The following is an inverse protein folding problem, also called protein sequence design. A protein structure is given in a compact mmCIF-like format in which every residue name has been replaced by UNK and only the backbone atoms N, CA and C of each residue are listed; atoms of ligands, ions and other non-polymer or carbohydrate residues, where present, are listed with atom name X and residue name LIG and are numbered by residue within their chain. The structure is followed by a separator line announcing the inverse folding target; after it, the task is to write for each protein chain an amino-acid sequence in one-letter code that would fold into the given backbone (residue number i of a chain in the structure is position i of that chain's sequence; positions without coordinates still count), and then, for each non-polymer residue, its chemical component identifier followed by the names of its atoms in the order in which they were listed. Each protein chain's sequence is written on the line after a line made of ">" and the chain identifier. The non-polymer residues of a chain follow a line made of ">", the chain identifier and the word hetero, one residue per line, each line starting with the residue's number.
data_IF_832406553510
#
_entry.id   IF_832406553510
#
_cell.length_a   1.000
_cell.length_b   1.000
_cell.length_c   1.000
_cell.angle_alpha   90.00
_cell.angle_beta   90.00
_cell.angle_gamma   90.00
#
_symmetry.space_group_name_H-M   'P 1'
#
loop_
_entity.id
_entity.type
_entity.pdbx_description
1 polymer ?
#
# COMPACT_ATOMS: atom_id res chain seq x y z
N UNK A 1 -46.81 51.68 5.08
CA UNK A 1 -46.09 52.05 3.93
C UNK A 1 -44.64 52.40 3.85
N UNK A 2 -43.63 51.35 3.24
CA UNK A 2 -43.61 51.50 1.30
C UNK A 2 -43.90 50.01 0.75
N UNK A 3 -43.98 49.88 -0.61
CA UNK A 3 -44.74 48.74 -1.19
C UNK A 3 -43.69 49.25 -2.51
N UNK A 4 -43.51 48.12 -3.74
CA UNK A 4 -42.84 47.64 -4.51
C UNK A 4 -41.14 47.90 -4.59
N UNK A 5 -40.70 47.67 -5.66
CA UNK A 5 -40.83 46.48 -6.63
C UNK A 5 -39.72 45.59 -6.76
N UNK A 6 -39.96 43.95 -7.17
CA UNK A 6 -39.33 43.26 -7.32
C UNK A 6 -38.91 43.18 -9.05
N UNK A 7 -37.61 42.96 -9.29
CA UNK A 7 -37.20 42.50 -10.72
C UNK A 7 -36.20 41.34 -9.99
N UNK A 8 -36.60 40.51 -11.16
CA UNK A 8 -35.94 38.75 -11.45
C UNK A 8 -35.12 39.56 -12.70
N UNK A 9 -34.12 38.78 -12.44
CA UNK A 9 -33.13 37.93 -12.69
C UNK A 9 -32.61 37.11 -12.76
N UNK A 10 -32.89 36.09 -13.83
CA UNK A 10 -32.28 34.39 -13.72
C UNK A 10 -30.53 34.69 -13.89
N UNK A 11 -30.05 33.47 -13.28
CA UNK A 11 -28.39 33.51 -12.88
C UNK A 11 -28.18 32.93 -14.65
N UNK A 12 -27.42 33.94 -15.10
CA UNK A 12 -25.78 33.72 -15.98
C UNK A 12 -25.00 33.31 -15.19
N UNK A 13 -24.20 31.62 -15.88
CA UNK A 13 -22.80 30.73 -15.95
C UNK A 13 -21.95 31.63 -15.85
N UNK A 14 -21.08 30.88 -15.81
CA UNK A 14 -19.44 30.86 -15.67
C UNK A 14 -18.83 32.09 -14.67
N UNK A 15 -18.06 31.38 -13.88
CA UNK A 15 -16.64 31.19 -13.41
C UNK A 15 -16.50 30.48 -11.94
N UNK A 16 -16.16 29.05 -12.61
CA UNK A 16 -15.38 28.02 -11.83
C UNK A 16 -13.69 28.08 -12.05
N UNK A 17 -13.02 29.13 -11.47
CA UNK A 17 -11.97 28.64 -11.27
C UNK A 17 -10.96 29.81 -10.32
N UNK A 18 -10.63 28.62 -8.99
CA UNK A 18 -9.52 29.14 -7.97
C UNK A 18 -9.63 27.93 -6.86
N UNK A 19 -9.13 27.23 -6.91
CA UNK A 19 -8.66 25.96 -5.98
C UNK A 19 -7.23 26.23 -6.52
N UNK A 20 -6.30 26.82 -6.00
CA UNK A 20 -5.16 26.68 -5.81
C UNK A 20 -4.58 25.56 -4.68
N UNK A 21 -4.00 24.60 -5.18
CA UNK A 21 -3.67 23.32 -5.02
C UNK A 21 -2.04 23.46 -4.62
N UNK A 22 -1.77 23.38 -3.46
CA UNK A 22 -0.77 23.53 -2.91
C UNK A 22 0.03 22.24 -3.22
N UNK A 23 0.73 22.23 -4.09
CA UNK A 23 1.33 20.89 -3.91
C UNK A 23 2.77 21.08 -3.05
N UNK A 24 3.23 20.64 -1.65
CA UNK A 24 4.33 21.47 -1.14
C UNK A 24 5.03 19.51 -1.75
N UNK A 25 5.55 19.96 -2.29
CA UNK A 25 6.97 18.83 -3.18
C UNK A 25 8.39 19.04 -1.96
N UNK A 26 7.69 17.73 -0.80
CA UNK A 26 8.78 17.47 -0.31
C UNK A 26 10.20 16.53 -1.21
N UNK A 27 10.76 17.14 -1.70
CA UNK A 27 12.16 16.26 -1.95
C UNK A 27 12.82 16.01 -0.73
N UNK A 28 12.62 14.96 0.08
CA UNK A 28 13.66 14.31 1.17
C UNK A 28 14.84 14.25 0.17
N UNK A 29 15.98 15.11 0.09
CA UNK A 29 16.73 14.64 -0.42
C UNK A 29 17.78 14.21 0.75
N UNK A 30 18.03 12.42 1.28
CA UNK A 30 18.46 12.11 2.28
C UNK A 30 20.09 11.69 1.89
N UNK A 31 21.00 12.74 1.90
CA UNK A 31 22.40 12.75 1.60
C UNK A 31 22.52 11.10 2.71
N UNK A 32 22.76 10.15 1.77
CA UNK A 32 23.36 9.07 2.41
C UNK A 32 24.88 8.78 3.36
N UNK A 33 25.22 9.46 4.48
CA UNK A 33 25.99 8.98 5.27
C UNK A 33 26.07 7.74 5.67
N UNK A 34 27.20 6.96 5.03
CA UNK A 34 26.98 5.91 5.46
C UNK A 34 26.91 5.37 6.96
N UNK A 35 25.91 5.31 7.55
CA UNK A 35 25.30 4.53 8.64
C UNK A 35 25.57 3.02 8.67
N UNK A 36 25.92 2.63 9.67
CA UNK A 36 25.54 0.88 9.90
C UNK A 36 24.27 0.77 9.78
N UNK A 37 23.71 -0.61 8.99
CA UNK A 37 22.65 -1.04 8.73
C UNK A 37 22.24 -1.46 10.40
N UNK A 38 21.42 -0.47 10.73
CA UNK A 38 20.15 -1.22 11.78
C UNK A 38 19.14 -1.94 10.66
N UNK A 39 19.25 -3.41 11.43
CA UNK A 39 18.68 -4.70 10.44
C UNK A 39 16.72 -3.68 10.78
N UNK A 40 16.37 -4.34 9.38
CA UNK A 40 14.98 -3.49 9.31
C UNK A 40 14.00 -4.56 9.50
N UNK A 41 13.21 -4.68 11.00
CA UNK A 41 12.53 -5.50 11.21
C UNK A 41 11.20 -5.99 9.99
N UNK A 42 10.16 -7.65 10.34
CA UNK A 42 9.88 -8.27 9.76
C UNK A 42 8.67 -7.09 8.61
N UNK A 43 8.14 -6.22 10.21
CA UNK A 43 7.05 -5.14 10.03
C UNK A 43 7.50 -4.08 8.99
N UNK A 44 8.85 -3.31 9.34
CA UNK A 44 9.36 -2.56 8.57
C UNK A 44 9.67 -2.90 7.42
N UNK A 45 9.99 -4.15 7.07
CA UNK A 45 10.11 -4.71 5.61
C UNK A 45 8.80 -5.19 4.54
N UNK A 46 7.52 -5.44 5.27
CA UNK A 46 6.53 -5.19 4.94
C UNK A 46 5.97 -4.36 4.84
N UNK A 47 6.03 -3.14 5.33
CA UNK A 47 5.01 -1.86 5.26
C UNK A 47 6.25 -1.34 3.72
N UNK A 48 7.86 -1.43 3.77
CA UNK A 48 8.40 -0.90 2.50
C UNK A 48 7.96 -1.66 1.42
N UNK A 49 7.41 -2.99 0.70
CA UNK A 49 6.97 -3.90 0.16
C UNK A 49 5.77 -2.80 -0.24
N UNK A 50 4.16 -2.55 0.59
CA UNK A 50 3.16 -1.83 0.37
C UNK A 50 3.87 -0.33 -0.33
N UNK A 51 4.45 0.12 0.43
CA UNK A 51 5.32 1.51 -0.41
C UNK A 51 5.11 1.58 -1.56
N UNK A 52 6.94 0.49 -1.64
CA UNK A 52 7.26 0.48 -3.30
C UNK A 52 6.09 -0.18 -4.35
N UNK A 53 5.02 -0.93 -3.89
CA UNK A 53 3.91 -1.21 -4.80
C UNK A 53 3.23 0.11 -4.77
N UNK A 54 2.78 0.95 -4.56
CA UNK A 54 2.03 2.10 -4.44
C UNK A 54 2.69 3.26 -5.58
N UNK A 55 4.07 2.93 -4.84
CA UNK A 55 5.13 4.08 -5.84
C UNK A 55 4.90 3.62 -7.49
N UNK A 56 5.12 2.67 -7.40
CA UNK A 56 4.91 1.80 -9.00
C UNK A 56 3.72 2.39 -9.71
N UNK A 57 2.85 1.82 -9.06
CA UNK A 57 1.47 1.88 -9.30
C UNK A 57 1.29 3.31 -9.84
N UNK A 58 1.64 4.24 -9.05
CA UNK A 58 1.31 6.22 -8.90
C UNK A 58 2.42 6.36 -10.39
N UNK A 59 3.71 5.77 -9.72
CA UNK A 59 4.53 6.27 -11.89
C UNK A 59 3.79 5.59 -12.95
N UNK A 60 3.16 4.47 -12.89
CA UNK A 60 2.38 3.89 -14.16
C UNK A 60 1.81 4.56 -14.33
N UNK A 61 0.75 5.16 -13.81
CA UNK A 61 -0.87 6.09 -13.93
C UNK A 61 -0.11 7.64 -14.53
N UNK A 62 0.69 8.05 -13.85
CA UNK A 62 1.63 9.13 -14.66
C UNK A 62 2.10 8.99 -16.23
N UNK A 63 2.90 7.71 -16.06
CA UNK A 63 3.32 7.79 -17.66
C UNK A 63 1.78 7.57 -17.98
N UNK A 64 1.05 6.93 -18.32
CA UNK A 64 -0.52 6.47 -19.42
C UNK A 64 -0.75 7.96 -19.26
N UNK A 65 -1.11 8.14 -18.58
CA UNK A 65 -1.74 10.07 -18.16
C UNK A 65 -0.78 10.91 -19.50
N UNK A 66 0.57 11.00 -19.24
CA UNK A 66 1.52 11.48 -20.10
C UNK A 66 1.62 11.08 -22.01
N UNK A 67 1.39 9.67 -21.89
CA UNK A 67 0.96 9.41 -23.40
C UNK A 67 -0.11 9.69 -24.03
N UNK A 68 -0.84 9.75 -23.30
CA UNK A 68 -2.33 10.29 -23.39
C UNK A 68 -1.90 11.94 -24.00
N UNK A 69 -1.95 12.73 -23.23
CA UNK A 69 -1.63 14.35 -23.66
C UNK A 69 -0.13 14.51 -24.19
N UNK A 70 0.70 13.59 -24.84
CA UNK A 70 1.65 13.73 -25.73
C UNK A 70 0.79 13.46 -27.31
N UNK A 71 0.05 12.37 -27.25
CA UNK A 71 -1.09 12.17 -28.21
C UNK A 71 -1.73 13.38 -28.56
N UNK A 72 -3.04 13.77 -27.89
CA UNK A 72 -3.79 14.86 -28.14
C UNK A 72 -2.77 16.55 -28.93
N UNK A 73 -1.46 16.67 -27.97
CA UNK A 73 -0.65 17.68 -28.41
C UNK A 73 -0.03 17.39 -29.71
N UNK A 74 0.30 15.94 -30.42
CA UNK A 74 0.98 15.50 -31.94
C UNK A 74 -0.46 16.04 -32.36
N UNK A 75 -1.25 15.18 -32.27
CA UNK A 75 -2.47 15.54 -32.98
C UNK A 75 -3.07 17.20 -33.26
N UNK A 76 -3.05 18.01 -32.05
CA UNK A 76 -3.36 19.18 -31.93
C UNK A 76 -2.49 19.97 -32.89
N UNK A 77 -0.89 19.95 -33.03
CA UNK A 77 -0.20 20.15 -34.06
C UNK A 77 -0.10 19.88 -35.31
N UNK A 78 -0.34 18.88 -35.52
CA UNK A 78 -0.88 18.09 -36.93
C UNK A 78 -2.16 19.00 -37.80
N UNK A 79 -3.49 19.65 -36.78
CA UNK A 79 -4.12 20.37 -37.06
C UNK A 79 -3.37 21.55 -37.63
N UNK A 80 -3.17 22.32 -36.46
CA UNK A 80 -2.61 23.82 -36.83
C UNK A 80 -1.88 23.89 -38.23
N UNK A 81 -0.65 22.66 -38.05
CA UNK A 81 0.31 22.96 -39.31
C UNK A 81 -0.56 22.39 -40.68
N UNK A 82 -1.66 21.76 -40.73
CA UNK A 82 -2.81 21.85 -41.70
C UNK A 82 -3.53 22.68 -42.41
N UNK A 83 -3.68 24.04 -40.75
CA UNK A 83 -4.67 24.99 -41.40
C UNK A 83 -3.33 26.27 -41.28
N UNK A 84 -2.39 26.06 -41.32
CA UNK A 84 -1.45 27.39 -41.17
C UNK A 84 -1.42 27.64 -42.70
N UNK A 85 -0.91 26.74 -44.02
CA UNK A 85 -0.92 27.37 -45.05
C UNK A 85 -1.99 28.37 -45.51
N UNK A 86 -3.05 28.03 -45.18
CA UNK A 86 -4.86 28.72 -45.86
C UNK A 86 -4.42 29.90 -45.43
N UNK A 87 -4.09 29.92 -44.21
CA UNK A 87 -4.13 30.92 -42.86
C UNK A 87 -3.67 32.49 -43.11
N UNK A 88 -2.08 31.84 -43.57
CA UNK A 88 -1.46 32.44 -44.34
C UNK A 88 -1.90 33.25 -45.56
N UNK A 89 -1.87 32.39 -46.19
CA UNK A 89 -3.26 33.50 -47.81
C UNK A 89 -4.28 34.32 -47.03
N UNK A 90 -4.56 33.79 -46.80
CA UNK A 90 -6.11 34.89 -45.74
C UNK A 90 -5.45 36.18 -44.94
N UNK A 91 -4.28 36.09 -44.44
CA UNK A 91 -3.90 37.36 -43.86
C UNK A 91 -2.84 37.80 -44.71
N UNK A 92 -2.29 37.26 -45.53
CA UNK A 92 -1.62 37.99 -46.89
C UNK A 92 -2.31 39.18 -47.99
N UNK A 93 -3.71 38.24 -48.16
CA UNK A 93 -4.67 39.12 -48.69
C UNK A 93 -5.67 40.29 -48.48
N UNK A 94 -5.26 39.79 -46.94
CA UNK A 94 -5.97 40.99 -46.08
C UNK A 94 -4.75 42.13 -45.61
N UNK A 95 -3.40 41.95 -45.51
CA UNK A 95 -2.77 43.08 -45.64
C UNK A 95 -2.58 43.78 -46.56
N UNK A 96 -3.16 42.90 -48.07
CA UNK A 96 -3.02 43.51 -49.41
C UNK A 96 -3.99 44.40 -49.44
N UNK A 97 -4.93 44.23 -49.28
CA UNK A 97 -6.37 44.96 -49.12
C UNK A 97 -6.64 46.16 -48.35
N UNK A 98 -5.78 46.28 -47.06
CA UNK A 98 -5.42 47.43 -46.29
C UNK A 98 -4.75 48.18 -46.93
N UNK A 99 -3.44 47.66 -47.61
CA UNK A 99 -2.30 48.61 -48.39
C UNK A 99 -3.42 49.38 -49.41
N UNK A 100 -4.20 48.37 -50.60
CA UNK A 100 -4.39 49.07 -51.15
C UNK A 100 -5.48 50.42 -51.09
N UNK A 101 -6.40 50.11 -50.03
CA UNK A 101 -7.44 50.76 -49.22
C UNK A 101 -6.71 52.00 -48.83
N UNK A 102 -5.40 52.26 -48.17
CA UNK A 102 -4.93 53.44 -47.55
C UNK A 102 -3.77 54.20 -48.94
N UNK A 103 -4.25 53.70 -49.86
CA UNK A 103 -3.04 54.24 -51.24
C UNK A 103 -3.45 56.48 -50.90
N UNK A 104 -3.68 56.77 -50.12
CA UNK A 104 -4.23 58.17 -49.99
C UNK A 104 -2.96 58.74 -49.04
N UNK A 105 -2.63 57.75 -48.12
CA UNK A 105 -1.45 58.44 -47.21
C UNK A 105 -0.13 57.67 -46.77
N UNK A 106 1.00 58.11 -47.61
CA UNK A 106 2.10 57.55 -48.25
C UNK A 106 3.10 57.85 -46.50
N UNK A 107 3.29 56.46 -46.28
CA UNK A 107 4.06 55.94 -45.10
C UNK A 107 4.23 54.56 -44.32
N UNK A 108 3.19 53.61 -44.73
CA UNK A 108 2.91 52.49 -44.10
C UNK A 108 4.32 51.71 -44.42
N UNK A 109 4.46 51.59 -45.99
CA UNK A 109 5.39 50.47 -46.64
C UNK A 109 6.33 50.27 -45.81
N UNK A 110 7.14 51.98 -45.53
CA UNK A 110 8.61 52.07 -45.14
C UNK A 110 8.52 51.78 -43.66
N UNK A 111 7.29 51.58 -43.05
CA UNK A 111 7.02 51.06 -41.47
C UNK A 111 6.81 50.02 -41.49
N UNK A 112 6.55 49.31 -42.21
CA UNK A 112 6.39 47.45 -42.51
C UNK A 112 7.68 46.90 -43.04
N UNK A 113 8.43 47.69 -43.52
CA UNK A 113 9.96 47.19 -44.13
C UNK A 113 11.11 47.29 -43.15
N UNK A 114 10.67 48.06 -42.37
CA UNK A 114 11.63 48.47 -40.84
C UNK A 114 11.55 47.44 -39.73
N UNK A 115 10.45 46.29 -39.81
CA UNK A 115 10.42 45.21 -39.27
C UNK A 115 11.39 44.34 -39.42
N UNK A 116 12.35 44.16 -38.41
CA UNK A 116 13.09 43.30 -38.31
C UNK A 116 12.62 41.10 -38.06
N UNK A 117 11.39 41.18 -37.74
CA UNK A 117 10.79 40.07 -37.62
C UNK A 117 9.57 39.93 -37.71
N UNK A 118 8.81 38.37 -37.39
CA UNK A 118 7.09 38.45 -37.97
C UNK A 118 6.46 39.25 -36.48
N UNK A 119 7.20 38.98 -35.48
CA UNK A 119 6.47 39.77 -34.40
C UNK A 119 6.74 40.91 -34.20
N UNK A 120 7.84 42.05 -34.73
CA UNK A 120 7.58 43.14 -34.95
C UNK A 120 6.78 43.78 -36.16
N UNK A 121 6.55 42.94 -37.03
CA UNK A 121 5.55 43.29 -38.27
C UNK A 121 4.43 43.01 -37.85
N UNK A 122 4.13 42.28 -36.93
CA UNK A 122 2.68 42.13 -36.05
C UNK A 122 2.44 43.32 -35.09
N UNK A 123 3.24 44.12 -34.05
CA UNK A 123 3.04 44.75 -33.66
C UNK A 123 3.33 46.46 -34.40
N UNK A 124 3.71 46.09 -35.48
CA UNK A 124 3.59 47.95 -36.37
C UNK A 124 2.19 47.65 -36.68
N UNK A 125 1.44 46.61 -37.19
CA UNK A 125 0.11 46.15 -37.80
C UNK A 125 -0.85 46.79 -36.97
N UNK A 126 -0.72 46.13 -35.44
CA UNK A 126 -1.78 46.54 -33.99
C UNK A 126 -1.41 48.36 -34.23
N UNK A 127 -0.35 48.92 -34.41
CA UNK A 127 -0.40 50.28 -34.01
C UNK A 127 -0.87 50.79 -35.04
N UNK A 128 -1.35 50.73 -36.22
CA UNK A 128 -1.86 51.03 -37.40
C UNK A 128 -3.55 50.99 -36.65
N UNK A 129 -3.83 49.86 -36.18
CA UNK A 129 -5.10 49.40 -35.78
C UNK A 129 -6.44 49.74 -34.80
N UNK A 130 -6.80 50.97 -35.26
CA UNK A 130 -7.95 51.86 -34.85
C UNK A 130 -9.44 52.19 -35.86
N UNK A 131 -8.99 51.85 -37.26
CA UNK A 131 -10.12 51.84 -37.78
C UNK A 131 -9.99 50.65 -38.85
N UNK A 132 -10.47 49.07 -38.60
CA UNK A 132 -11.57 48.60 -39.67
C UNK A 132 -11.18 47.35 -39.40
N UNK A 133 -12.34 47.06 -38.37
CA UNK A 133 -12.58 45.57 -38.44
C UNK A 133 -12.84 44.30 -38.48
N UNK A 134 -12.50 44.27 -40.13
CA UNK A 134 -13.01 43.27 -40.95
C UNK A 134 -11.56 42.76 -41.53
N UNK A 135 -10.69 43.56 -41.66
CA UNK A 135 -9.53 42.83 -42.18
C UNK A 135 -8.06 42.33 -41.06
N UNK A 136 -8.35 43.30 -39.93
CA UNK A 136 -7.56 42.33 -38.86
C UNK A 136 -8.19 41.23 -38.15
N UNK A 137 -9.15 40.16 -38.49
CA UNK A 137 -9.70 38.92 -38.34
C UNK A 137 -8.75 37.64 -38.40
N UNK A 138 -8.63 37.67 -39.97
CA UNK A 138 -7.37 36.68 -40.14
C UNK A 138 -6.24 37.21 -40.11
N UNK A 139 -5.40 38.17 -39.60
CA UNK A 139 -4.29 38.14 -39.23
C UNK A 139 -4.22 37.54 -37.80
N UNK A 140 -4.96 38.29 -36.67
CA UNK A 140 -5.71 38.00 -35.56
C UNK A 140 -5.60 36.36 -35.08
N UNK A 141 -6.48 35.76 -35.85
CA UNK A 141 -6.36 33.77 -36.35
C UNK A 141 -4.97 33.25 -36.80
N UNK A 142 -4.21 33.78 -37.57
CA UNK A 142 -2.94 33.11 -37.82
C UNK A 142 -1.79 33.20 -36.51
N UNK A 143 -2.01 34.50 -36.20
CA UNK A 143 -1.10 34.87 -34.85
C UNK A 143 -1.38 34.07 -33.94
N UNK A 144 -2.59 33.66 -33.84
CA UNK A 144 -3.08 32.57 -32.44
C UNK A 144 -2.84 31.00 -32.46
N UNK A 145 -2.91 30.55 -34.11
CA UNK A 145 -2.57 29.55 -34.51
C UNK A 145 -0.92 29.15 -34.01
N UNK A 146 -0.17 30.80 -34.78
CA UNK A 146 1.09 30.56 -34.53
C UNK A 146 1.81 30.69 -33.02
N UNK A 147 0.97 31.02 -31.78
CA UNK A 147 1.18 31.12 -30.60
C UNK A 147 0.98 29.92 -30.16
N UNK A 148 -0.12 29.34 -30.64
CA UNK A 148 -0.69 28.28 -30.15
C UNK A 148 0.20 26.81 -30.36
N UNK A 149 0.65 26.85 -31.65
CA UNK A 149 1.44 25.85 -32.22
C UNK A 149 3.11 25.99 -31.46
N UNK A 150 3.52 27.26 -31.18
CA UNK A 150 4.83 27.49 -29.94
C UNK A 150 4.54 26.71 -28.35
N UNK A 151 3.88 27.09 -28.22
CA UNK A 151 3.29 26.63 -26.86
C UNK A 151 2.67 25.11 -26.89
N UNK A 152 2.52 24.94 -27.72
CA UNK A 152 1.85 23.28 -28.12
C UNK A 152 3.13 22.85 -27.87
N UNK A 153 3.99 22.88 -28.78
CA UNK A 153 5.39 22.56 -29.14
C UNK A 153 6.43 22.39 -27.97
N UNK A 154 6.12 23.46 -26.78
CA UNK A 154 7.01 23.21 -25.74
C UNK A 154 6.31 22.71 -24.68
N UNK A 155 4.73 22.96 -24.47
CA UNK A 155 4.40 21.79 -23.72
C UNK A 155 4.63 19.93 -24.01
N UNK A 156 4.68 19.53 -25.29
CA UNK A 156 5.13 18.49 -25.94
C UNK A 156 6.14 18.25 -25.15
N UNK A 157 7.25 19.02 -25.63
CA UNK A 157 8.36 18.55 -25.77
C UNK A 157 9.42 18.17 -23.39
N UNK A 158 8.10 19.23 -23.06
CA UNK A 158 8.21 19.26 -21.43
C UNK A 158 7.68 17.59 -20.84
N UNK A 159 6.51 17.68 -21.41
CA UNK A 159 5.46 15.92 -21.37
C UNK A 159 6.18 14.84 -21.78
N UNK A 160 7.09 14.78 -22.96
CA UNK A 160 8.33 13.71 -23.73
C UNK A 160 9.09 13.65 -22.10
N UNK A 161 10.07 14.97 -21.90
CA UNK A 161 11.11 14.39 -21.19
C UNK A 161 10.05 13.92 -19.29
N UNK A 162 9.81 14.33 -18.91
CA UNK A 162 8.46 14.10 -17.97
C UNK A 162 8.28 12.66 -17.62
N UNK A 163 7.76 11.91 -19.22
CA UNK A 163 7.73 10.93 -19.30
C UNK A 163 8.58 9.93 -19.44
N UNK A 164 10.16 10.23 -20.00
CA UNK A 164 10.75 9.41 -19.93
C UNK A 164 11.23 9.22 -18.29
N UNK A 165 11.60 10.20 -17.32
CA UNK A 165 11.55 10.81 -16.29
C UNK A 165 10.97 9.44 -15.32
N UNK A 166 9.55 9.37 -15.63
CA UNK A 166 9.13 8.88 -14.88
C UNK A 166 8.60 7.21 -15.34
N UNK A 167 8.76 6.83 -16.44
CA UNK A 167 9.50 5.33 -16.64
C UNK A 167 10.43 5.31 -16.30
N UNK A 168 11.49 5.98 -16.02
CA UNK A 168 12.78 5.55 -15.47
C UNK A 168 12.42 5.44 -13.66
N UNK A 169 11.32 6.36 -13.18
CA UNK A 169 11.40 5.93 -11.24
C UNK A 169 10.00 4.89 -11.25
N UNK A 170 9.42 4.27 -12.54
CA UNK A 170 8.60 3.14 -12.11
C UNK A 170 9.69 1.91 -12.43
N UNK A 171 10.72 2.25 -12.89
CA UNK A 171 11.45 1.19 -13.22
C UNK A 171 12.37 0.93 -12.21
N UNK A 172 12.48 1.79 -11.67
CA UNK A 172 13.89 2.25 -10.39
C UNK A 172 12.91 1.61 -8.81
N UNK A 173 11.40 2.26 -9.05
CA UNK A 173 10.74 1.27 -8.00
C UNK A 173 10.50 -0.15 -8.23
N UNK A 174 10.10 -0.59 -9.48
CA UNK A 174 10.21 -1.94 -9.38
C UNK A 174 11.29 -3.08 -8.97
N UNK A 175 12.49 -2.07 -9.25
CA UNK A 175 13.78 -2.86 -9.27
C UNK A 175 13.52 -3.35 -7.56
N UNK A 176 13.44 -1.78 -7.05
CA UNK A 176 13.24 -1.66 -5.41
C UNK A 176 12.40 -2.66 -4.68
N UNK A 177 11.23 -2.72 -5.30
CA UNK A 177 10.08 -3.54 -4.70
C UNK A 177 10.95 -5.40 -4.98
N UNK A 178 11.54 -5.35 -5.84
CA UNK A 178 12.29 -7.37 -5.56
C UNK A 178 12.92 -7.32 -4.85
N UNK A 179 14.09 -6.42 -5.07
CA UNK A 179 14.82 -6.33 -3.89
C UNK A 179 14.73 -6.93 -2.50
N UNK A 180 13.15 -5.89 -2.05
CA UNK A 180 12.42 -5.72 -0.95
C UNK A 180 12.32 -7.10 -0.50
N UNK A 181 11.28 -7.85 -1.57
CA UNK A 181 10.51 -8.91 -1.25
C UNK A 181 11.64 -10.18 -1.25
N UNK A 182 12.81 -9.98 -1.84
CA UNK A 182 14.15 -11.00 -1.92
C UNK A 182 14.41 -10.94 -0.54
N UNK A 183 14.34 -9.64 0.16
CA UNK A 183 14.91 -9.55 1.52
C UNK A 183 13.99 -10.45 2.39
N UNK A 184 12.62 -10.22 2.48
CA UNK A 184 11.32 -9.86 3.10
C UNK A 184 11.66 -11.94 3.12
N UNK A 185 11.49 -12.68 2.12
CA UNK A 185 11.47 -14.15 1.93
C UNK A 185 12.87 -14.66 2.42
N UNK A 186 14.07 -13.66 2.41
CA UNK A 186 15.08 -14.17 2.93
C UNK A 186 15.33 -14.04 4.75
N UNK A 187 14.49 -12.99 5.04
CA UNK A 187 14.61 -13.26 6.65
C UNK A 187 13.60 -13.89 7.50
N UNK A 188 12.41 -14.28 6.39
CA UNK A 188 11.59 -15.44 6.80
C UNK A 188 11.65 -16.78 7.15
N UNK A 189 12.98 -17.13 5.43
CA UNK A 189 13.70 -18.13 5.74
C UNK A 189 14.18 -18.45 7.12
N UNK A 190 15.61 -17.70 7.40
CA UNK A 190 16.17 -16.90 8.16
C UNK A 190 15.14 -17.84 9.53
N UNK A 191 14.38 -16.62 9.52
CA UNK A 191 13.85 -17.00 10.99
C UNK A 191 13.11 -18.51 11.17
N UNK A 192 12.54 -18.86 10.16
CA UNK A 192 12.16 -20.65 10.44
C UNK A 192 13.14 -21.33 10.86
N UNK A 193 14.42 -21.55 9.81
CA UNK A 193 15.48 -22.20 9.96
C UNK A 193 16.04 -22.19 11.40
N UNK A 194 15.93 -20.81 12.08
CA UNK A 194 16.43 -20.79 12.88
C UNK A 194 15.67 -21.26 14.27
N UNK A 195 14.06 -20.95 14.09
CA UNK A 195 13.04 -21.47 14.60
C UNK A 195 13.33 -23.04 14.71
N UNK A 196 13.44 -23.77 13.74
CA UNK A 196 13.30 -24.85 13.27
C UNK A 196 15.02 -25.72 13.66
N UNK A 197 15.77 -25.23 14.12
CA UNK A 197 17.19 -25.88 14.64
C UNK A 197 17.25 -25.26 16.02
N UNK A 198 16.26 -24.20 16.51
CA UNK A 198 16.01 -24.58 17.88
C UNK A 198 14.90 -25.06 18.66
N UNK A 199 14.19 -25.62 17.98
CA UNK A 199 13.13 -26.39 17.84
C UNK A 199 14.22 -28.11 18.27
N UNK A 200 15.11 -27.88 17.52
CA UNK A 200 15.54 -29.25 17.41
C UNK A 200 16.71 -29.46 18.88
N UNK A 201 17.53 -28.30 19.15
CA UNK A 201 18.21 -28.17 20.06
C UNK A 201 17.29 -28.38 21.79
N UNK A 202 16.39 -27.17 21.06
CA UNK A 202 15.14 -27.67 22.67
C UNK A 202 14.87 -29.16 22.72
N UNK A 203 14.70 -30.09 22.17
CA UNK A 203 14.43 -31.28 22.28
C UNK A 203 15.04 -32.20 22.31
N UNK A 204 16.32 -31.65 22.05
CA UNK A 204 17.41 -32.71 22.64
C UNK A 204 17.99 -32.29 24.45
N UNK A 205 17.91 -30.92 24.58
CA UNK A 205 17.82 -30.36 26.18
C UNK A 205 17.03 -30.84 26.85
N UNK A 206 16.04 -30.97 26.22
CA UNK A 206 14.38 -31.35 27.24
C UNK A 206 14.66 -33.29 27.54
N UNK A 207 15.15 -33.90 26.05
CA UNK A 207 15.37 -35.11 26.63
C UNK A 207 16.38 -35.28 28.02
N UNK A 208 17.40 -34.16 27.93
CA UNK A 208 17.84 -34.92 29.58
C UNK A 208 17.30 -34.43 30.72
N UNK A 209 16.15 -33.95 30.70
CA UNK A 209 14.89 -33.46 32.16
C UNK A 209 14.19 -34.92 31.65
N UNK A 210 13.61 -34.67 33.07
CA UNK A 210 12.52 -35.92 33.35
C UNK A 210 11.36 -35.59 33.92
N UNK A 211 11.06 -34.17 34.50
CA UNK A 211 10.52 -33.46 34.94
C UNK A 211 10.72 -32.00 34.81
N UNK A 212 9.27 -31.22 34.99
CA UNK A 212 9.52 -29.35 35.16
C UNK A 212 8.40 -29.17 36.02
N UNK A 213 8.20 -27.97 36.59
CA UNK A 213 7.09 -27.35 37.00
C UNK A 213 6.45 -26.46 36.31
N UNK A 214 5.36 -26.34 36.07
CA UNK A 214 4.57 -25.84 35.07
C UNK A 214 3.98 -24.23 35.79
N UNK A 215 3.43 -23.30 35.09
CA UNK A 215 2.94 -22.45 35.10
C UNK A 215 1.78 -22.36 36.73
N UNK A 216 1.06 -23.37 36.39
CA UNK A 216 0.31 -23.52 37.76
C UNK A 216 0.82 -24.18 38.66
N UNK A 217 2.31 -24.16 38.57
CA UNK A 217 2.76 -24.79 40.26
C UNK A 217 2.97 -26.18 40.03
N UNK A 218 2.11 -27.20 38.86
CA UNK A 218 2.12 -28.74 39.06
C UNK A 218 3.66 -29.33 38.65
N UNK A 219 3.91 -30.09 38.98
CA UNK A 219 5.04 -31.24 38.70
C UNK A 219 4.36 -31.77 37.48
N UNK A 220 5.51 -31.90 36.07
CA UNK A 220 4.78 -31.99 35.03
C UNK A 220 5.76 -33.11 34.68
N UNK A 221 5.54 -33.89 33.83
CA UNK A 221 7.03 -34.83 32.94
C UNK A 221 7.04 -34.14 31.66
N UNK A 222 8.57 -34.28 31.53
CA UNK A 222 8.95 -33.74 30.40
C UNK A 222 9.34 -35.15 28.89
N UNK A 223 8.23 -35.12 28.39
CA UNK A 223 7.96 -35.97 26.98
C UNK A 223 8.32 -35.68 25.46
N UNK A 224 9.11 -36.34 24.83
CA UNK A 224 9.18 -35.91 23.48
C UNK A 224 9.00 -37.03 22.68
N UNK A 225 8.33 -36.22 21.48
CA UNK A 225 7.73 -37.23 20.44
C UNK A 225 8.67 -37.81 19.77
N UNK A 226 8.65 -39.16 19.26
CA UNK A 226 9.22 -39.79 18.63
C UNK A 226 9.55 -39.42 17.03
N UNK A 227 8.89 -38.45 16.36
CA UNK A 227 9.07 -38.28 15.23
C UNK A 227 8.05 -37.04 15.47
N UNK A 228 8.28 -35.69 15.03
CA UNK A 228 7.48 -34.42 15.44
C UNK A 228 6.70 -34.27 14.14
N UNK A 229 5.88 -34.58 13.88
CA UNK A 229 4.92 -33.84 12.28
C UNK A 229 4.19 -32.77 12.86
N UNK A 230 4.95 -31.79 12.29
CA UNK A 230 4.58 -30.06 12.23
C UNK A 230 3.43 -30.14 10.78
N UNK A 231 2.53 -31.05 11.08
CA UNK A 231 1.04 -30.98 10.08
C UNK A 231 0.92 -29.35 10.07
N UNK A 232 1.19 -28.97 8.76
CA UNK A 232 0.58 -27.16 9.13
C UNK A 232 -0.65 -27.32 9.35
N UNK A 233 -1.43 -26.52 9.50
CA UNK A 233 -2.97 -26.03 9.74
C UNK A 233 -3.07 -25.48 8.25
N UNK A 234 -4.37 -26.31 7.48
CA UNK A 234 -5.16 -26.16 6.42
C UNK A 234 -6.34 -25.19 6.61
N UNK A 235 -5.67 -23.74 6.26
CA UNK A 235 -5.99 -22.77 6.69
C UNK A 235 -6.94 -22.44 5.24
N UNK A 236 -6.94 -23.21 4.55
CA UNK A 236 -7.66 -22.75 2.86
C UNK A 236 -9.41 -23.16 2.81
N UNK A 237 -10.17 -24.12 3.78
CA UNK A 237 -10.80 -24.76 4.10
C UNK A 237 -11.49 -23.44 4.80
N UNK A 238 -13.47 -23.44 4.37
CA UNK A 238 -14.24 -22.56 5.07
C UNK A 238 -14.01 -22.60 6.37
N UNK A 239 -14.60 -21.76 7.00
CA UNK A 239 -14.47 -21.91 8.37
C UNK A 239 -15.65 -22.77 9.21
N UNK A 240 -16.89 -23.20 8.53
CA UNK A 240 -17.59 -23.99 8.80
C UNK A 240 -16.59 -25.91 9.00
N UNK A 241 -16.10 -25.82 7.93
CA UNK A 241 -15.04 -27.31 7.72
C UNK A 241 -14.11 -27.43 8.73
N UNK A 242 -13.68 -26.06 8.68
CA UNK A 242 -12.32 -25.89 9.70
C UNK A 242 -12.98 -26.19 10.94
N UNK A 243 -13.79 -25.56 11.44
CA UNK A 243 -14.59 -25.75 13.01
C UNK A 243 -15.28 -27.20 13.13
N UNK A 244 -15.70 -27.66 12.23
CA UNK A 244 -16.10 -29.12 12.91
C UNK A 244 -15.25 -30.09 12.39
N UNK A 245 -13.85 -29.82 11.67
CA UNK A 245 -12.89 -30.72 11.79
C UNK A 245 -11.96 -30.99 13.05
N UNK A 246 -11.77 -29.80 12.89
CA UNK A 246 -10.68 -29.61 14.07
C UNK A 246 -11.37 -29.53 15.69
N UNK A 247 -12.71 -28.92 15.73
CA UNK A 247 -13.51 -29.10 16.76
C UNK A 247 -13.73 -30.55 17.13
N UNK A 248 -14.18 -31.62 16.41
CA UNK A 248 -14.32 -33.01 16.50
C UNK A 248 -12.40 -33.94 17.43
N UNK A 249 -11.68 -33.05 16.68
CA UNK A 249 -9.96 -33.77 17.06
C UNK A 249 -10.16 -33.22 18.53
N UNK A 250 -10.20 -32.01 18.86
CA UNK A 250 -9.92 -31.40 20.17
C UNK A 250 -10.79 -32.32 20.90
N UNK A 251 -12.16 -32.42 20.54
CA UNK A 251 -13.08 -32.75 21.58
C UNK A 251 -12.64 -34.38 21.95
N UNK A 252 -12.43 -34.87 21.00
CA UNK A 252 -12.00 -36.43 21.15
C UNK A 252 -11.05 -36.49 22.25
N UNK A 253 -10.07 -35.36 22.23
CA UNK A 253 -8.33 -35.26 22.65
C UNK A 253 -8.98 -35.24 24.77
N UNK A 254 -9.64 -34.19 24.16
CA UNK A 254 -10.50 -33.28 25.40
C UNK A 254 -11.07 -34.19 26.78
N UNK A 255 -11.85 -35.74 25.73
CA UNK A 255 -12.40 -36.53 26.74
C UNK A 255 -12.42 -36.85 27.93
N UNK A 256 -13.32 -36.81 28.80
CA UNK A 256 -13.24 -37.20 30.47
C UNK A 256 -12.72 -36.30 31.10
N UNK A 257 -12.01 -34.74 30.83
CA UNK A 257 -11.68 -33.75 31.11
C UNK A 257 -12.71 -32.98 31.41
N UNK A 258 -12.55 -31.87 32.40
CA UNK A 258 -13.23 -30.57 32.74
C UNK A 258 -13.58 -29.82 31.45
N UNK A 259 -12.37 -29.81 30.77
CA UNK A 259 -12.89 -29.48 29.29
C UNK A 259 -13.29 -30.00 27.97
N UNK A 260 -14.08 -31.09 28.84
CA UNK A 260 -14.93 -31.95 27.71
C UNK A 260 -15.61 -31.52 26.94
N UNK A 261 -16.40 -31.32 25.78
CA UNK A 261 -17.21 -30.43 24.76
C UNK A 261 -16.81 -29.45 24.68
N UNK A 262 -15.74 -28.63 24.75
CA UNK A 262 -15.44 -27.29 24.59
C UNK A 262 -14.35 -27.67 22.76
N UNK A 263 -14.22 -28.55 22.20
CA UNK A 263 -13.29 -28.57 20.80
C UNK A 263 -14.02 -27.75 20.18
N UNK A 264 -15.10 -27.57 19.87
CA UNK A 264 -15.73 -26.50 18.89
C UNK A 264 -15.49 -24.75 19.14
N UNK A 265 -15.04 -24.66 20.46
CA UNK A 265 -15.39 -23.64 21.14
C UNK A 265 -13.59 -22.96 20.65
N UNK A 266 -12.48 -24.00 21.01
CA UNK A 266 -11.63 -23.79 21.01
C UNK A 266 -10.71 -23.19 19.39
N UNK A 267 -11.43 -24.73 18.44
CA UNK A 267 -11.50 -24.36 17.11
C UNK A 267 -12.23 -23.25 16.28
N UNK A 268 -13.15 -22.74 16.93
CA UNK A 268 -13.72 -21.12 16.65
C UNK A 268 -13.18 -20.13 17.15
N UNK A 269 -12.30 -20.17 18.30
CA UNK A 269 -11.57 -19.05 18.81
C UNK A 269 -9.95 -19.00 17.90
N UNK A 270 -9.93 -20.34 17.53
CA UNK A 270 -8.17 -20.43 16.97
C UNK A 270 -8.64 -20.06 15.47
N UNK A 271 -9.88 -19.92 14.75
CA UNK A 271 -9.88 -19.72 13.43
C UNK A 271 -10.34 -17.99 13.28
N UNK A 272 -10.92 -17.35 14.47
CA UNK A 272 -10.86 -15.92 15.05
C UNK A 272 -9.74 -15.46 14.99
N UNK A 273 -7.96 -16.09 15.76
CA UNK A 273 -7.46 -15.22 15.80
C UNK A 273 -5.98 -15.88 15.08
N UNK A 274 -6.33 -16.75 13.97
CA UNK A 274 -5.21 -17.29 13.54
C UNK A 274 -4.01 -18.23 14.25
N UNK A 275 -4.95 -18.72 15.28
CA UNK A 275 -3.77 -19.40 16.06
C UNK A 275 -3.81 -21.01 15.77
N UNK A 276 -3.09 -21.64 15.86
CA UNK A 276 -3.03 -22.99 15.90
C UNK A 276 -3.77 -24.00 16.56
N UNK A 277 -4.82 -24.64 16.02
CA UNK A 277 -6.05 -24.90 17.38
C UNK A 277 -5.53 -26.09 17.84
N UNK A 278 -4.60 -26.32 17.93
CA UNK A 278 -3.70 -27.83 18.60
C UNK A 278 -3.18 -26.78 19.81
N UNK A 279 -2.87 -25.85 20.15
CA UNK A 279 -1.71 -24.86 20.73
C UNK A 279 -2.21 -24.82 22.07
N UNK A 280 -3.57 -24.51 22.07
CA UNK A 280 -4.16 -23.78 23.03
C UNK A 280 -5.09 -24.88 24.12
N UNK A 281 -5.68 -26.37 23.63
CA UNK A 281 -5.72 -27.20 24.05
C UNK A 281 -4.13 -28.12 24.51
N UNK A 282 -3.47 -27.81 24.01
CA UNK A 282 -2.32 -28.70 24.37
C UNK A 282 -1.30 -28.38 25.77
N UNK A 283 -1.34 -26.65 25.46
CA UNK A 283 -0.99 -25.82 26.76
C UNK A 283 -1.79 -26.38 27.77
N UNK A 284 -3.74 -26.46 27.96
CA UNK A 284 -4.16 -26.68 29.25
C UNK A 284 -4.03 -28.28 29.73
N UNK A 285 -3.18 -28.86 28.84
CA UNK A 285 -3.42 -30.64 29.28
C UNK A 285 -1.46 -30.76 29.98
N UNK A 286 -0.37 -29.70 29.35
CA UNK A 286 1.00 -29.77 30.06
C UNK A 286 0.46 -28.69 31.41
N UNK A 287 -0.47 -27.72 31.45
CA UNK A 287 -0.56 -26.53 32.51
C UNK A 287 -1.42 -27.59 33.47
N UNK A 288 -2.58 -27.90 33.51
CA UNK A 288 -3.82 -28.31 34.15
C UNK A 288 -4.18 -29.55 34.28
N UNK A 289 -3.73 -30.32 33.15
CA UNK A 289 -4.39 -31.59 32.86
C UNK A 289 -5.51 -31.81 32.13
N UNK A 290 -5.97 -30.45 31.74
CA UNK A 290 -7.23 -30.04 30.70
C UNK A 290 -8.53 -29.74 31.16
N UNK A 291 -7.75 -28.65 32.43
CA UNK A 291 -9.19 -27.67 33.58
C UNK A 291 -9.15 -28.88 34.68
N UNK A 292 -8.19 -30.30 35.60
CA UNK A 292 -8.21 -30.96 36.53
C UNK A 292 -7.51 -30.28 37.44
N UNK A 293 -6.62 -29.60 37.29
CA UNK A 293 -5.74 -29.16 37.98
C UNK A 293 -5.29 -27.44 38.61
N UNK A 294 -6.57 -26.80 38.21
CA UNK A 294 -6.18 -24.82 37.44
C UNK A 294 -5.91 -24.82 38.70
N UNK A 295 -4.61 -23.53 38.78
CA UNK A 295 -4.39 -22.42 39.32
C UNK A 295 -5.65 -21.66 40.36
N UNK A 296 -6.38 -21.02 39.32
CA UNK A 296 -7.33 -20.24 39.33
C UNK A 296 -8.08 -20.87 38.99
N UNK A 297 -9.77 -20.38 39.05
CA UNK A 297 -11.09 -21.02 38.58
C UNK A 297 -11.26 -20.52 36.94
N UNK A 298 -11.26 -21.77 36.21
CA UNK A 298 -11.11 -21.41 34.92
C UNK A 298 -9.86 -21.32 34.10
N UNK A 299 -8.75 -21.04 34.92
CA UNK A 299 -7.21 -21.26 34.52
C UNK A 299 -6.93 -22.36 34.25
N UNK A 300 -7.62 -23.32 32.97
CA UNK A 300 -6.61 -24.31 32.38
C UNK A 300 -5.26 -23.72 31.99
N UNK A 301 -4.74 -23.05 31.82
CA UNK A 301 -3.15 -22.64 31.33
C UNK A 301 -2.20 -22.09 32.06
N UNK A 302 -2.82 -22.23 33.42
CA UNK A 302 -1.59 -21.40 34.33
C UNK A 302 -1.20 -19.64 33.87
N UNK A 303 -2.27 -19.29 33.43
CA UNK A 303 -1.84 -17.86 32.49
C UNK A 303 -1.87 -16.31 33.25
N UNK A 304 -1.17 -16.00 33.65
CA UNK A 304 -0.77 -15.42 34.76
C UNK A 304 -1.55 -15.03 36.14
N UNK A 305 -2.25 -14.40 36.69
CA UNK A 305 -2.88 -14.53 37.69
C UNK A 305 -4.09 -14.36 37.42
N UNK A 306 -4.74 -14.89 36.21
CA UNK A 306 -6.06 -14.41 35.45
C UNK A 306 -6.98 -15.70 35.79
N UNK A 307 -8.12 -15.15 36.34
CA UNK A 307 -9.75 -16.16 36.44
C UNK A 307 -10.67 -15.97 35.71
N UNK A 308 -11.69 -16.57 35.13
CA UNK A 308 -12.83 -16.37 34.48
C UNK A 308 -13.60 -16.61 34.97
N UNK A 309 -15.05 -16.38 34.76
CA UNK A 309 -16.30 -16.99 34.76
C UNK A 309 -16.94 -18.27 34.09
N UNK A 310 -16.18 -18.60 33.11
CA UNK A 310 -16.64 -19.93 32.36
C UNK A 310 -15.37 -19.71 31.19
N UNK A 311 -15.62 -21.70 30.99
CA UNK A 311 -14.44 -21.88 30.15
C UNK A 311 -14.64 -21.20 29.04
N UNK A 312 -15.43 -21.14 28.12
CA UNK A 312 -15.89 -20.53 26.88
C UNK A 312 -15.42 -19.37 27.18
N UNK A 313 -15.43 -18.48 28.20
CA UNK A 313 -14.58 -16.88 28.56
C UNK A 313 -13.01 -16.96 28.20
N UNK A 314 -12.66 -18.35 28.93
CA UNK A 314 -11.18 -18.46 29.12
C UNK A 314 -10.55 -18.75 28.06
N UNK A 315 -11.42 -19.60 27.50
CA UNK A 315 -10.89 -19.87 25.74
C UNK A 315 -10.76 -18.99 24.99
N UNK A 316 -11.56 -18.26 24.96
CA UNK A 316 -11.58 -17.31 23.76
C UNK A 316 -9.91 -16.22 24.29
N UNK A 317 -10.15 -16.01 25.35
CA UNK A 317 -9.05 -14.78 26.03
C UNK A 317 -8.09 -15.20 25.58
N UNK A 318 -7.45 -16.19 26.25
CA UNK A 318 -6.19 -17.21 26.21
C UNK A 318 -6.17 -17.11 24.66
N UNK A 319 -6.54 -17.78 23.72
CA UNK A 319 -6.47 -17.73 22.55
C UNK A 319 -5.97 -16.71 22.25
N UNK A 320 -6.59 -15.46 21.99
CA UNK A 320 -6.93 -14.08 21.75
C UNK A 320 -5.09 -13.74 22.23
N UNK A 321 -4.60 -13.95 23.49
CA UNK A 321 -3.62 -13.43 23.84
C UNK A 321 -2.17 -13.91 22.93
N UNK A 322 -2.43 -15.65 22.78
CA UNK A 322 -1.75 -16.42 22.18
C UNK A 322 -1.19 -15.95 20.73
N UNK A 323 -2.23 -15.18 20.23
CA UNK A 323 -2.54 -14.84 18.90
C UNK A 323 -0.91 -13.24 19.05
N UNK A 324 -1.31 -12.46 20.01
CA UNK A 324 -1.32 -11.03 20.45
C UNK A 324 0.19 -11.20 20.79
N UNK A 325 0.47 -12.01 21.44
CA UNK A 325 1.88 -12.06 22.22
C UNK A 325 2.48 -13.26 22.03
N UNK A 326 2.35 -14.21 21.53
CA UNK A 326 3.39 -15.45 20.96
C UNK A 326 3.24 -15.86 19.10
N UNK A 327 2.63 -15.27 18.50
CA UNK A 327 2.36 -15.39 17.45
C UNK A 327 1.39 -16.70 16.29
N UNK A 328 0.83 -17.14 17.84
CA UNK A 328 -0.35 -17.95 17.37
C UNK A 328 -0.19 -19.44 17.04
N UNK A 329 1.48 -19.78 17.14
CA UNK A 329 2.20 -20.99 17.33
C UNK A 329 2.98 -21.28 18.01
N UNK A 330 3.15 -22.54 18.68
CA UNK A 330 4.35 -22.79 19.31
C UNK A 330 5.65 -22.31 18.83
N UNK A 331 6.53 -22.21 19.47
CA UNK A 331 7.62 -21.24 19.33
C UNK A 331 8.58 -21.92 20.51
N UNK A 332 10.03 -21.76 20.23
CA UNK A 332 11.11 -21.57 21.38
C UNK A 332 10.96 -20.28 22.01
N UNK A 333 10.89 -19.62 21.12
CA UNK A 333 10.83 -17.84 22.32
C UNK A 333 10.03 -17.98 22.98
N UNK A 334 8.40 -18.43 22.04
CA UNK A 334 6.86 -18.12 22.75
C UNK A 334 7.34 -19.23 24.22
N UNK A 335 8.26 -20.45 24.27
CA UNK A 335 8.39 -21.08 25.53
C UNK A 335 9.15 -20.42 26.64
N UNK A 336 10.13 -19.89 26.12
CA UNK A 336 10.83 -19.21 27.17
C UNK A 336 10.62 -17.82 27.35
N UNK A 337 9.23 -17.68 26.62
CA UNK A 337 8.34 -16.15 27.18
C UNK A 337 7.50 -16.95 28.42
N UNK A 338 6.83 -18.11 28.13
CA UNK A 338 5.65 -18.55 28.95
C UNK A 338 5.86 -19.66 30.04
N UNK A 339 7.21 -20.35 30.40
CA UNK A 339 7.70 -21.18 31.24
C UNK A 339 9.07 -20.72 31.30
N UNK A 340 10.00 -19.48 31.79
CA UNK A 340 11.33 -19.12 31.89
C UNK A 340 12.12 -20.25 32.56
N UNK A 341 11.55 -20.71 33.50
CA UNK A 341 12.44 -21.81 34.44
C UNK A 341 12.75 -23.21 33.84
N UNK A 342 11.69 -23.31 33.05
CA UNK A 342 12.25 -24.40 31.72
C UNK A 342 11.39 -24.30 30.71
N UNK A 343 12.08 -23.75 29.55
CA UNK A 343 11.42 -23.18 28.41
C UNK A 343 11.44 -24.35 27.55
N UNK A 344 12.68 -25.48 27.38
CA UNK A 344 12.71 -26.29 26.44
C UNK A 344 11.77 -27.60 27.46
N UNK A 345 11.74 -28.14 28.20
CA UNK A 345 11.06 -28.93 29.04
C UNK A 345 9.75 -28.80 28.20
N UNK A 346 8.93 -27.24 28.84
CA UNK A 346 7.65 -26.66 28.53
C UNK A 346 7.52 -27.29 27.04
N UNK A 347 8.36 -26.40 25.86
CA UNK A 347 8.15 -26.68 24.76
C UNK A 347 8.01 -28.15 23.86
N UNK A 348 8.78 -28.92 24.83
CA UNK A 348 8.93 -30.40 24.24
C UNK A 348 7.08 -31.42 24.79
N UNK A 349 6.80 -31.00 26.13
CA UNK A 349 5.56 -31.33 26.62
C UNK A 349 4.39 -30.97 25.71
N UNK A 350 4.50 -29.44 25.45
CA UNK A 350 3.53 -28.67 24.35
C UNK A 350 3.42 -29.85 23.35
N UNK A 351 4.64 -29.60 22.62
CA UNK A 351 4.55 -30.20 21.09
C UNK A 351 4.24 -31.50 21.33
N UNK A 352 4.44 -32.36 22.30
CA UNK A 352 4.02 -33.68 22.56
C UNK A 352 2.64 -33.63 22.67
N UNK A 353 1.92 -33.24 23.12
CA UNK A 353 0.65 -32.94 23.04
C UNK A 353 -0.37 -31.91 22.14
N UNK A 354 0.40 -31.36 21.35
CA UNK A 354 -0.52 -31.40 20.01
C UNK A 354 -0.43 -32.37 18.73
N UNK A 355 1.09 -33.31 18.84
CA UNK A 355 0.90 -34.30 18.40
C UNK A 355 -0.60 -35.57 18.24
N UNK A 356 -0.98 -35.65 19.91
CA UNK A 356 -2.17 -35.73 19.92
C UNK A 356 -3.39 -35.68 19.57
N UNK A 357 -3.39 -34.50 18.83
CA UNK A 357 -4.47 -33.90 18.64
C UNK A 357 -4.54 -34.14 17.33
#
# INVERSE_FOLDING_TARGET
>A
MNKYMRHRRLPSCSTLMTALLVAVLVVNTFLFGVSRAQAETLEELQAKVEQTNSDYDAANQRVAELQKQIADNEARIAEIEQQLPEQRLKAAESIRAMYRMQQGSMGIIDLLLSADNFNDLIAVVQYLEIIQNKNSDAINHLVDLSKELSETQSSLNAQMAEAEEQKKAAEDAMNAAIATREQLQAEQAAQAAAEAAAAEEALKEASTETTFTNASGNTTEVTTPSTPSAQNVDWSSDKTNFVSSWGARIDAYLAGSPLAGYGSTFAEAAWAYGVDPRFSPAISAVESTKGRYNFLPYNAWGWGSASWGSWEEAIWDHTAGLAAGYGGRLSVSGAAKYNPANPNGWYSAVLTQMELI
#
